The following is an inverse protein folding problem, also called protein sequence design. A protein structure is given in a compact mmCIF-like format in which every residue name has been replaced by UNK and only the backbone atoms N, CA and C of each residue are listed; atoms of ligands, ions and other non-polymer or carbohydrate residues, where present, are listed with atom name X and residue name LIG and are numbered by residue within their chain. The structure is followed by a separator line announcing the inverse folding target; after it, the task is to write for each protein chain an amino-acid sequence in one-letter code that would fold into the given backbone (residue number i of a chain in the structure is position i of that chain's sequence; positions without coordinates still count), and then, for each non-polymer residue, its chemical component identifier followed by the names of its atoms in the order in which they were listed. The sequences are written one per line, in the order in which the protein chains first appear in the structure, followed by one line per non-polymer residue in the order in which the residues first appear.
data_IF_442795606418
#
_entry.id   IF_442795606418
#
_cell.length_a   1.000
_cell.length_b   1.000
_cell.length_c   1.000
_cell.angle_alpha   90.00
_cell.angle_beta   90.00
_cell.angle_gamma   90.00
#
_symmetry.space_group_name_H-M   'P 1'
#
loop_
_entity.id
_entity.type
_entity.pdbx_description
1 polymer ?
#
# COMPACT_ATOMS: atom_id res chain seq x y z
N UNK A 1 2.36 5.29 0.12
CA UNK A 1 3.11 3.87 -0.73
C UNK A 1 4.72 3.89 0.26
N UNK A 2 5.25 4.30 0.41
CA UNK A 2 6.72 4.46 1.10
C UNK A 2 6.66 4.22 2.37
N UNK A 3 5.77 4.77 2.90
CA UNK A 3 5.36 4.07 4.69
C UNK A 3 4.77 2.95 4.78
N UNK A 4 4.27 2.24 3.45
CA UNK A 4 3.51 1.17 3.81
C UNK A 4 4.55 0.33 3.19
N UNK A 5 5.56 0.24 2.63
CA UNK A 5 6.51 -0.56 1.62
C UNK A 5 7.56 -0.73 3.07
N UNK A 6 7.97 0.43 3.48
CA UNK A 6 9.18 0.62 4.78
C UNK A 6 8.11 -0.19 6.54
N UNK A 7 6.88 -0.13 6.42
CA UNK A 7 6.45 -0.65 7.48
C UNK A 7 6.38 -2.59 7.37
N UNK A 8 6.60 -3.20 6.06
CA UNK A 8 6.78 -4.52 6.56
C UNK A 8 7.71 -5.27 6.81
N UNK A 9 9.67 -4.04 6.78
CA UNK A 9 10.87 -4.30 6.90
C UNK A 9 11.28 -5.42 5.65
N UNK A 10 11.36 -5.65 4.87
CA UNK A 10 11.47 -5.36 3.87
C UNK A 10 12.85 -5.83 3.53
N UNK A 11 13.66 -6.79 3.02
CA UNK A 11 15.30 -6.52 2.65
C UNK A 11 15.66 -6.30 1.69
N UNK A 12 17.08 -5.66 1.23
CA UNK A 12 17.26 -5.84 0.16
C UNK A 12 17.16 -7.20 -0.76
N UNK A 13 16.87 -7.19 -1.68
CA UNK A 13 16.67 -7.94 -2.81
C UNK A 13 15.45 -9.29 -2.70
N UNK A 14 14.90 -8.41 -1.75
CA UNK A 14 13.31 -8.99 -1.57
C UNK A 14 12.54 -9.11 -2.57
N UNK A 15 11.67 -10.27 -3.07
CA UNK A 15 11.00 -10.13 -4.18
C UNK A 15 9.77 -9.50 -4.36
N UNK A 16 9.40 -8.12 -5.06
CA UNK A 16 8.17 -7.79 -5.11
C UNK A 16 7.56 -8.08 -6.49
N UNK A 17 6.14 -8.36 -6.42
CA UNK A 17 5.24 -8.20 -7.99
C UNK A 17 4.32 -6.98 -7.92
N UNK A 18 4.25 -6.17 -9.05
CA UNK A 18 3.27 -5.30 -8.73
C UNK A 18 3.14 -4.93 -10.72
N UNK A 19 1.75 -4.61 -11.08
CA UNK A 19 1.47 -4.37 -12.12
C UNK A 19 1.93 -3.03 -12.71
N UNK A 20 2.35 -3.82 -14.03
CA UNK A 20 3.09 -3.30 -15.23
C UNK A 20 2.70 -1.74 -15.52
N UNK A 21 1.19 -1.96 -15.87
CA UNK A 21 0.04 -0.56 -15.65
C UNK A 21 0.07 -0.02 -14.32
N UNK A 22 0.80 1.29 -14.03
CA UNK A 22 0.44 1.75 -12.39
C UNK A 22 1.36 3.04 -13.03
N UNK A 23 1.18 3.89 -11.54
CA UNK A 23 1.61 5.37 -10.96
C UNK A 23 2.94 4.81 -10.83
N UNK A 24 4.15 5.29 -11.37
CA UNK A 24 5.62 4.79 -11.28
C UNK A 24 5.97 5.18 -9.82
N UNK A 25 5.34 5.63 -8.62
CA UNK A 25 6.25 6.01 -7.37
C UNK A 25 6.01 4.21 -6.68
N UNK A 26 5.48 3.33 -7.00
CA UNK A 26 5.80 2.21 -6.08
C UNK A 26 7.00 1.69 -6.77
N UNK A 27 7.23 1.90 -8.13
CA UNK A 27 8.00 0.87 -8.66
C UNK A 27 9.80 1.90 -8.01
N UNK A 28 9.35 2.90 -8.19
CA UNK A 28 10.87 3.96 -7.57
C UNK A 28 10.98 3.67 -6.02
N UNK A 29 9.82 3.08 -5.47
CA UNK A 29 10.13 3.10 -3.93
C UNK A 29 10.34 1.74 -3.79
N UNK A 30 10.13 0.98 -4.35
CA UNK A 30 10.50 -0.62 -4.44
C UNK A 30 11.85 -0.66 -4.37
N UNK A 31 12.37 0.15 -5.83
CA UNK A 31 13.76 0.51 -5.93
C UNK A 31 14.82 1.17 -5.26
N UNK A 32 14.11 1.95 -4.41
CA UNK A 32 15.30 3.30 -3.32
C UNK A 32 15.49 1.76 -2.29
N UNK A 33 14.35 1.40 -2.07
CA UNK A 33 14.56 0.49 -1.05
C UNK A 33 15.35 -1.11 -1.34
N UNK A 34 16.29 -1.10 -2.21
CA UNK A 34 16.71 -2.11 -3.50
C UNK A 34 15.96 -3.53 -3.32
N UNK A 35 14.90 -3.86 -3.49
CA UNK A 35 14.05 -4.58 -4.08
C UNK A 35 14.11 -5.39 -5.25
N UNK A 36 13.67 -6.34 -5.82
CA UNK A 36 13.72 -7.12 -6.91
C UNK A 36 12.30 -7.13 -6.94
N UNK A 37 12.34 -6.18 -8.16
CA UNK A 37 10.76 -6.16 -9.20
C UNK A 37 10.59 -6.93 -10.22
N UNK A 38 9.42 -7.31 -10.17
CA UNK A 38 8.94 -8.18 -11.34
C UNK A 38 7.29 -7.39 -11.30
N UNK A 39 7.51 -6.89 -12.72
CA UNK A 39 6.08 -6.58 -13.33
C UNK A 39 5.56 -7.31 -13.64
N UNK A 40 4.05 -7.45 -13.01
CA UNK A 40 3.12 -8.05 -13.45
C UNK A 40 2.31 -7.96 -14.82
N UNK A 41 1.96 -8.58 -16.01
CA UNK A 41 0.73 -8.07 -17.10
C UNK A 41 -0.22 -8.00 -16.96
N UNK A 42 -1.07 -7.53 -17.26
CA UNK A 42 -2.40 -6.42 -16.98
C UNK A 42 -3.10 -7.36 -18.12
N UNK A 43 -4.91 -7.57 -17.62
CA UNK A 43 -5.79 -7.39 -18.55
C UNK A 43 -5.97 -6.62 -19.48
N UNK A 44 -6.19 -6.90 -21.27
CA UNK A 44 -6.44 -5.83 -21.98
C UNK A 44 -7.32 -5.13 -21.49
N UNK A 45 -8.75 -5.01 -21.15
CA UNK A 45 -9.92 -5.02 -21.11
C UNK A 45 -10.07 -4.24 -19.96
N UNK A 46 -9.14 -4.47 -18.86
CA UNK A 46 -9.40 -3.97 -17.78
C UNK A 46 -8.20 -3.56 -16.73
N UNK A 47 -7.62 -3.50 -17.46
CA UNK A 47 -5.86 -2.53 -17.72
C UNK A 47 -5.29 -3.28 -15.47
N UNK A 48 -5.67 -4.34 -15.20
CA UNK A 48 -5.62 -4.46 -13.85
C UNK A 48 -4.92 -6.23 -14.27
N UNK A 49 -4.26 -6.35 -13.02
CA UNK A 49 -3.41 -7.44 -12.54
C UNK A 49 -4.69 -8.76 -12.95
N UNK A 50 -4.93 -10.02 -12.73
CA UNK A 50 -5.12 -11.06 -12.51
C UNK A 50 -4.51 -12.36 -11.88
N UNK A 51 -4.72 -13.03 -11.13
CA UNK A 51 -4.34 -13.72 -10.35
C UNK A 51 -3.79 -15.12 -11.59
N UNK A 52 -4.52 -15.38 -12.80
CA UNK A 52 -3.80 -16.57 -13.75
C UNK A 52 -1.94 -15.00 -13.99
N UNK A 53 -2.45 -13.97 -14.40
CA UNK A 53 -0.95 -13.39 -15.03
C UNK A 53 0.19 -12.81 -13.60
N UNK A 54 -0.42 -13.39 -12.42
CA UNK A 54 0.81 -13.38 -11.73
C UNK A 54 0.91 -14.92 -11.57
N UNK A 55 0.56 -15.73 -11.63
CA UNK A 55 1.01 -16.88 -11.95
C UNK A 55 2.26 -17.40 -12.73
N UNK A 56 1.83 -16.48 -13.94
CA UNK A 56 2.31 -16.92 -15.48
C UNK A 56 3.66 -15.91 -15.16
N UNK A 57 3.86 -14.70 -14.70
CA UNK A 57 4.80 -13.94 -13.99
C UNK A 57 5.77 -15.29 -13.19
N UNK A 58 5.20 -15.64 -11.95
CA UNK A 58 6.09 -16.28 -11.04
C UNK A 58 6.24 -17.48 -12.06
N UNK A 59 5.94 -18.12 -12.79
CA UNK A 59 6.57 -19.49 -13.66
C UNK A 59 7.30 -19.39 -14.67
N UNK A 60 7.36 -17.99 -15.52
CA UNK A 60 8.19 -17.37 -16.18
C UNK A 60 10.00 -17.25 -15.99
N UNK A 61 10.03 -16.63 -14.75
CA UNK A 61 10.92 -15.90 -13.88
C UNK A 61 11.35 -16.88 -12.73
N UNK A 62 10.79 -17.79 -12.52
CA UNK A 62 10.88 -19.20 -11.67
C UNK A 62 11.32 -18.61 -10.37
N UNK A 63 10.19 -17.94 -10.20
CA UNK A 63 10.24 -17.20 -8.44
C UNK A 63 9.82 -18.26 -8.00
N UNK A 64 11.20 -18.25 -6.82
CA UNK A 64 10.73 -19.33 -5.63
C UNK A 64 10.03 -18.86 -4.53
N UNK A 65 10.29 -17.54 -4.28
CA UNK A 65 9.78 -16.62 -3.08
C UNK A 65 8.96 -15.80 -3.52
N UNK A 66 7.95 -14.92 -3.14
CA UNK A 66 7.50 -13.52 -3.37
C UNK A 66 7.17 -12.68 -1.77
N UNK A 67 7.89 -11.87 -1.61
CA UNK A 67 7.27 -11.24 -0.19
C UNK A 67 7.08 -10.38 -0.01
N UNK A 68 6.01 -9.24 -1.42
CA UNK A 68 5.10 -8.90 -1.12
C UNK A 68 4.45 -8.25 -2.72
N UNK A 69 3.13 -8.03 -2.74
CA UNK A 69 2.80 -8.07 -4.08
C UNK A 69 1.55 -6.72 -3.89
N UNK A 70 1.93 -5.57 -4.84
CA UNK A 70 1.15 -4.85 -4.55
C UNK A 70 0.20 -4.88 -5.97
N UNK A 71 -1.20 -4.81 -5.51
CA UNK A 71 -2.25 -5.05 -6.70
C UNK A 71 -2.91 -2.98 -6.71
N UNK A 72 -3.51 -2.65 -7.88
CA UNK A 72 -3.78 -1.46 -8.21
C UNK A 72 -4.98 -1.32 -9.27
N UNK A 73 -6.44 -1.10 -7.74
CA UNK A 73 -7.93 -0.76 -8.51
C UNK A 73 -7.66 0.62 -9.53
N UNK A 74 -7.38 -0.10 -10.99
CA UNK A 74 -7.57 0.83 -11.92
C UNK A 74 -8.82 1.64 -11.82
N UNK A 75 -8.86 2.71 -11.86
CA UNK A 75 -10.62 3.27 -12.65
C UNK A 75 -10.81 3.51 -11.12
N UNK A 76 -10.88 2.57 -10.13
CA UNK A 76 -11.36 2.63 -8.29
C UNK A 76 -12.14 0.93 -8.82
N UNK A 77 -11.97 0.55 -9.37
CA UNK A 77 -12.91 -0.56 -9.48
C UNK A 77 -11.73 -1.87 -9.12
N UNK A 78 -12.65 -2.20 -7.71
CA UNK A 78 -11.70 -3.27 -7.38
C UNK A 78 -12.27 -4.77 -7.45
N UNK A 79 -11.28 -5.56 -8.27
CA UNK A 79 -11.44 -6.90 -8.50
C UNK A 79 -10.54 -8.04 -8.17
N UNK A 80 -11.03 -9.24 -8.01
CA UNK A 80 -9.90 -10.44 -7.60
C UNK A 80 -9.51 -10.50 -6.35
N UNK A 81 -10.34 -9.37 -5.37
CA UNK A 81 -9.79 -9.20 -3.97
C UNK A 81 -9.57 -10.76 -3.43
N UNK A 82 -10.61 -11.56 -3.71
CA UNK A 82 -10.83 -12.95 -3.08
C UNK A 82 -9.70 -13.61 -3.12
N UNK A 83 -9.20 -13.72 -5.14
CA UNK A 83 -8.34 -14.30 -5.19
C UNK A 83 -6.53 -14.37 -4.31
N UNK A 84 -6.63 -12.66 -4.65
CA UNK A 84 -5.36 -12.33 -4.05
C UNK A 84 -5.46 -12.56 -2.78
N UNK A 85 -6.04 -11.99 -1.93
CA UNK A 85 -5.98 -13.16 -0.48
C UNK A 85 -5.24 -14.67 -0.51
N UNK A 86 -6.53 -15.66 -1.51
CA UNK A 86 -5.97 -16.85 -1.48
C UNK A 86 -4.87 -17.09 -2.07
N UNK A 87 -4.48 -16.28 -2.78
CA UNK A 87 -2.53 -16.28 -3.54
C UNK A 87 -1.88 -15.90 -2.42
N UNK A 88 -2.16 -14.68 -1.52
CA UNK A 88 -1.62 -14.21 -0.65
C UNK A 88 -1.29 -15.66 0.65
N UNK A 89 -2.35 -16.52 1.14
CA UNK A 89 -2.27 -17.67 1.73
C UNK A 89 -1.08 -18.62 1.45
N UNK A 90 -1.36 -18.66 0.04
CA UNK A 90 -0.92 -20.03 -0.59
C UNK A 90 0.81 -19.99 -0.88
N UNK A 91 1.26 -18.51 -0.62
CA UNK A 91 2.65 -18.07 -1.27
C UNK A 91 3.05 -17.70 -0.30
N UNK A 92 2.00 -17.25 0.89
CA UNK A 92 2.71 -16.16 2.24
C UNK A 92 3.17 -15.32 1.81
N UNK A 93 2.76 -14.01 0.86
CA UNK A 93 3.36 -12.59 1.16
C UNK A 93 2.27 -11.64 1.06
N UNK A 94 2.98 -10.92 1.67
CA UNK A 94 2.22 -9.28 2.18
C UNK A 94 1.48 -8.98 0.85
N UNK A 95 -0.04 -8.14 1.01
CA UNK A 95 -0.72 -7.98 0.07
C UNK A 95 -0.83 -6.50 0.27
N UNK A 96 -0.39 -5.85 -0.36
CA UNK A 96 -1.01 -4.03 -0.67
C UNK A 96 -1.70 -3.86 -1.35
N UNK A 97 -2.89 -3.35 -0.94
CA UNK A 97 -3.92 -2.51 -2.10
C UNK A 97 -3.17 -0.97 -2.34
N UNK A 98 -2.92 -0.74 -3.81
CA UNK A 98 -2.77 0.77 -4.17
C UNK A 98 -4.18 0.87 -4.47
N UNK A 99 -4.73 1.81 -3.72
CA UNK A 99 -6.36 1.81 -3.80
C UNK A 99 -6.29 3.59 -4.18
N UNK A 100 -5.34 4.18 -4.62
CA UNK A 100 -5.63 5.48 -4.96
C UNK A 100 -6.05 6.21 -5.93
N UNK A 101 -6.86 4.94 -6.89
CA UNK A 101 -8.35 5.59 -7.31
C UNK A 101 -9.59 4.95 -6.57
N UNK A 102 -9.72 4.13 -5.41
CA UNK A 102 -10.87 3.51 -5.00
C UNK A 102 -11.26 3.57 -4.07
N UNK A 103 -11.13 5.33 -3.22
CA UNK A 103 -11.83 5.88 -2.24
C UNK A 103 -13.25 6.03 -1.98
N UNK A 104 -13.64 5.30 -1.03
CA UNK A 104 -15.05 4.99 -1.23
C UNK A 104 -15.54 3.65 -2.12
N UNK A 105 -14.66 3.34 -2.61
CA UNK A 105 -15.49 1.82 -3.42
C UNK A 105 -15.43 0.59 -2.62
N UNK A 106 -16.42 -0.36 -3.10
CA UNK A 106 -16.69 -1.62 -1.88
C UNK A 106 -16.57 -2.84 -2.70
N UNK A 107 -16.34 -4.34 -2.29
CA UNK A 107 -16.38 -4.85 -2.59
C UNK A 107 -17.11 -6.14 -2.02
N UNK A 108 -17.71 -7.63 -2.88
CA UNK A 108 -18.61 -7.86 -2.15
C UNK A 108 -17.49 -9.51 -2.01
N UNK A 109 -18.00 -10.20 -0.53
CA UNK A 109 -16.86 -11.34 -0.15
C UNK A 109 -17.59 -12.02 0.88
N UNK A 110 -18.14 -13.21 0.63
CA UNK A 110 -19.06 -14.58 0.92
C UNK A 110 -20.62 -13.76 1.31
N UNK A 111 -20.99 -13.32 0.51
CA UNK A 111 -22.24 -12.59 0.71
C UNK A 111 -22.20 -10.83 1.92
N UNK A 112 -21.16 -10.78 2.27
CA UNK A 112 -20.69 -9.20 2.94
C UNK A 112 -20.34 -8.48 1.73
N UNK A 113 -20.38 -7.28 2.41
CA UNK A 113 -20.23 -6.12 1.80
C UNK A 113 -18.71 -5.34 2.41
N UNK A 114 -17.05 -5.39 2.38
CA UNK A 114 -16.82 -4.56 2.44
C UNK A 114 -16.35 -3.38 1.69
N UNK A 115 -15.47 -1.81 2.43
CA UNK A 115 -15.03 -0.89 1.55
C UNK A 115 -13.90 -0.91 1.67
N UNK A 116 -12.88 -0.67 0.84
CA UNK A 116 -11.59 -0.84 0.40
C UNK A 116 -10.80 0.01 1.43
N UNK A 117 -10.11 0.04 1.71
CA UNK A 117 -9.02 0.24 2.97
C UNK A 117 -9.52 -0.47 4.14
N UNK A 118 -10.78 -0.96 4.30
CA UNK A 118 -11.12 -1.97 5.63
C UNK A 118 -9.69 -3.07 5.79
N UNK A 119 -8.97 -3.32 4.89
CA UNK A 119 -7.80 -4.14 5.10
C UNK A 119 -8.28 -5.47 5.79
N UNK A 120 -9.40 -5.92 5.42
CA UNK A 120 -10.16 -7.27 5.83
C UNK A 120 -9.55 -8.20 4.67
N UNK A 121 -9.04 -8.21 3.81
CA UNK A 121 -8.16 -9.41 3.03
C UNK A 121 -6.95 -8.95 1.98
N UNK A 122 -6.75 -7.66 2.71
CA UNK A 122 -5.30 -7.17 2.42
C UNK A 122 -4.23 -7.20 4.05
N UNK A 123 -2.64 -6.60 3.81
CA UNK A 123 -2.19 -6.32 5.28
C UNK A 123 -2.04 -4.42 5.45
N UNK A 124 -2.24 -3.92 4.00
CA UNK A 124 -1.95 -2.63 4.11
C UNK A 124 -2.82 -2.05 2.61
N UNK A 125 -3.98 -0.98 2.47
CA UNK A 125 -3.95 -0.29 1.81
C UNK A 125 -3.45 1.45 1.78
N UNK A 126 -3.43 1.49 0.44
CA UNK A 126 -2.59 2.95 0.70
C UNK A 126 -3.68 4.10 -0.36
N UNK A 127 -3.95 5.02 -0.15
CA UNK A 127 -4.77 6.32 -0.67
C UNK A 127 -4.02 7.18 -1.16
N UNK A 128 -4.51 7.96 -2.18
CA UNK A 128 -4.07 9.12 -2.35
C UNK A 128 -4.85 10.53 -2.39
N UNK A 129 -4.18 11.65 -2.07
CA UNK A 129 -5.29 12.31 -1.63
C UNK A 129 -4.91 13.95 -2.68
N UNK A 130 -3.94 13.59 -3.50
CA UNK A 130 -3.55 14.50 -4.89
C UNK A 130 -4.26 15.49 -5.37
N UNK A 131 -4.21 16.47 -6.05
CA UNK A 131 -5.08 17.41 -6.62
C UNK A 131 -5.73 16.42 -7.90
N UNK A 132 -5.76 15.51 -8.51
CA UNK A 132 -6.71 14.74 -9.24
C UNK A 132 -7.09 13.44 -9.00
N UNK A 133 -7.58 13.14 -7.44
CA UNK A 133 -7.85 11.81 -6.49
C UNK A 133 -9.42 12.42 -6.46
N UNK A 134 -10.34 11.59 -6.23
CA UNK A 134 -11.83 11.63 -5.54
C UNK A 134 -12.28 12.86 -4.63
N UNK A 135 -11.09 13.18 -3.65
CA UNK A 135 -10.91 14.17 -2.58
C UNK A 135 -9.42 14.43 -2.54
N UNK A 136 -9.11 15.85 -2.72
CA UNK A 136 -7.67 16.40 -2.15
C UNK A 136 -7.38 17.34 -0.93
N UNK A 137 -6.20 16.87 -0.18
CA UNK A 137 -5.68 18.01 0.27
C UNK A 137 -4.52 18.76 -0.22
N UNK A 138 -4.71 19.13 -1.41
CA UNK A 138 -3.47 19.63 -2.26
C UNK A 138 -2.39 18.54 -2.39
N UNK A 139 -1.81 18.29 -1.54
CA UNK A 139 -0.91 16.60 -1.49
C UNK A 139 -1.11 16.18 -0.27
N UNK A 140 -0.93 14.86 -0.31
CA UNK A 140 -1.29 14.21 0.90
C UNK A 140 -1.63 12.82 0.56
N UNK A 141 -2.16 11.45 1.44
CA UNK A 141 -2.63 10.18 1.29
C UNK A 141 -2.87 9.77 2.77
N UNK A 142 -3.55 8.48 2.66
CA UNK A 142 -3.42 7.65 3.48
C UNK A 142 -3.03 6.17 3.62
N UNK A 143 -2.51 5.51 4.55
CA UNK A 143 -2.48 4.47 4.65
C UNK A 143 -3.11 3.43 6.26
N UNK A 144 -3.90 2.53 5.25
CA UNK A 144 -4.59 1.91 6.41
C UNK A 144 -4.02 0.15 6.75
N UNK A 145 -4.17 0.23 7.58
CA UNK A 145 -3.39 -1.28 8.00
C UNK A 145 -4.61 -1.72 9.41
N UNK A 146 -5.06 -3.30 9.38
CA UNK A 146 -5.52 -3.92 10.77
C UNK A 146 -4.20 -4.34 11.74
N UNK A 147 -3.01 -4.00 11.16
CA UNK A 147 -2.06 -5.28 11.93
C UNK A 147 -1.09 -3.29 12.89
N UNK A 148 -1.41 -4.14 14.26
CA UNK A 148 -0.79 -2.67 15.40
C UNK A 148 0.42 -2.52 14.95
N UNK A 149 1.39 -3.56 14.56
CA UNK A 149 3.19 -3.40 14.28
C UNK A 149 3.13 -2.32 13.30
N UNK A 150 2.67 -2.93 12.18
CA UNK A 150 2.58 -1.65 11.23
C UNK A 150 2.22 -0.48 11.36
N UNK A 151 0.99 -0.40 12.02
CA UNK A 151 0.38 0.87 12.11
C UNK A 151 1.41 2.09 12.74
N UNK A 152 2.32 1.39 14.24
CA UNK A 152 3.02 1.92 14.92
C UNK A 152 4.30 2.25 14.20
N UNK A 153 4.69 1.01 13.41
CA UNK A 153 6.40 1.81 12.59
C UNK A 153 5.49 2.42 11.61
N UNK A 154 4.37 3.16 10.57
CA UNK A 154 4.02 4.03 9.89
C UNK A 154 4.21 5.35 10.83
N UNK A 155 3.53 5.29 12.17
CA UNK A 155 3.50 6.06 12.90
C UNK A 155 5.16 6.46 13.09
N UNK A 156 5.51 5.87 13.53
CA UNK A 156 7.40 6.30 13.79
C UNK A 156 7.69 6.76 12.86
N UNK A 157 7.84 6.34 11.59
CA UNK A 157 8.24 6.64 10.25
C UNK A 157 7.72 7.74 10.31
N UNK A 158 6.61 7.92 9.83
CA UNK A 158 5.69 9.51 9.30
C UNK A 158 6.61 10.67 9.86
N UNK A 159 7.56 10.47 11.61
CA UNK A 159 7.46 11.34 12.25
C UNK A 159 8.75 11.38 12.61
N UNK A 160 9.92 11.47 11.89
CA UNK A 160 11.39 11.14 11.85
C UNK A 160 11.93 10.09 12.81
N UNK A 161 11.24 9.36 12.88
CA UNK A 161 11.36 8.05 14.11
C UNK A 161 11.93 8.47 15.26
N UNK A 162 10.69 9.29 15.87
CA UNK A 162 11.06 9.95 17.26
C UNK A 162 10.48 9.32 17.77
N UNK A 163 10.36 9.16 19.71
CA UNK A 163 9.27 8.88 20.03
C UNK A 163 9.61 9.47 21.11
N UNK A 164 8.80 10.99 21.80
CA UNK A 164 8.44 11.82 22.79
C UNK A 164 8.47 11.10 24.16
N UNK A 165 9.16 11.53 25.23
CA UNK A 165 8.70 11.30 26.79
C UNK A 165 7.36 11.81 26.85
N UNK A 166 7.04 11.08 27.64
CA UNK A 166 5.47 11.88 28.16
C UNK A 166 5.75 12.68 29.32
N UNK A 167 6.35 12.76 30.27
CA UNK A 167 7.03 13.57 31.06
C UNK A 167 7.18 15.04 30.92
N UNK A 168 8.91 14.44 29.78
CA UNK A 168 9.22 15.71 29.59
C UNK A 168 9.27 15.68 28.23
N UNK A 169 8.50 16.69 27.68
CA UNK A 169 7.95 16.91 26.34
C UNK A 169 9.34 17.51 25.40
N UNK A 170 10.09 17.79 25.86
CA UNK A 170 11.60 18.17 24.92
C UNK A 170 12.66 17.34 24.86
N UNK A 171 12.38 16.03 25.62
CA UNK A 171 13.15 14.74 25.61
C UNK A 171 12.67 14.01 24.72
N UNK A 172 13.47 13.43 23.84
CA UNK A 172 13.01 12.22 22.63
C UNK A 172 14.35 11.33 22.78
N UNK A 173 13.62 10.29 21.95
CA UNK A 173 14.90 8.98 21.23
C UNK A 173 14.53 9.25 20.16
N UNK A 174 15.55 8.42 18.79
CA UNK A 174 15.30 8.39 17.62
C UNK A 174 15.78 7.08 17.63
N UNK A 175 14.33 6.10 17.24
CA UNK A 175 14.51 4.47 17.40
C UNK A 175 14.94 3.80 15.82
N UNK A 176 14.35 5.05 14.86
CA UNK A 176 14.87 4.28 13.25
C UNK A 176 15.05 5.75 12.76
N UNK A 177 15.08 5.67 11.40
CA UNK A 177 15.40 6.96 10.30
C UNK A 177 14.12 6.90 9.46
N UNK A 178 13.44 7.92 10.10
CA UNK A 178 12.25 8.36 9.56
C UNK A 178 11.79 9.85 8.80
N UNK A 179 10.82 10.18 8.12
CA UNK A 179 10.71 10.92 7.84
C UNK A 179 9.49 12.03 8.29
N UNK A 180 9.73 13.20 7.80
CA UNK A 180 8.27 14.13 7.72
C UNK A 180 7.30 14.13 6.98
N UNK A 181 6.95 12.97 7.05
CA UNK A 181 5.66 12.74 6.32
C UNK A 181 3.94 12.77 7.15
N UNK A 182 4.07 13.93 7.97
CA UNK A 182 3.10 14.24 8.35
C UNK A 182 1.95 15.63 7.43
N UNK A 183 0.66 15.11 7.69
CA UNK A 183 0.13 16.42 6.61
C UNK A 183 -0.35 17.38 7.78
N UNK A 184 -0.63 18.41 7.20
CA UNK A 184 -0.63 19.72 8.08
C UNK A 184 -2.15 19.91 8.42
N UNK A 185 -2.76 20.69 9.14
CA UNK A 185 -3.91 21.09 9.38
C UNK A 185 -5.03 21.53 8.38
N UNK A 186 -4.52 22.58 7.66
CA UNK A 186 -4.44 23.42 6.44
C UNK A 186 -5.18 22.43 5.48
N UNK A 187 -4.47 21.25 5.07
CA UNK A 187 -4.46 20.32 3.94
C UNK A 187 -5.13 19.22 4.49
N UNK A 188 -5.26 19.40 6.24
CA UNK A 188 -6.84 17.91 6.49
C UNK A 188 -8.54 19.13 6.52
N UNK A 189 -8.17 20.22 6.74
CA UNK A 189 -9.10 21.14 6.03
C UNK A 189 -10.03 21.31 5.08
N UNK A 190 -8.81 21.18 3.71
CA UNK A 190 -9.01 21.33 2.69
C UNK A 190 -9.84 19.49 2.17
N UNK A 191 -9.33 18.73 3.22
CA UNK A 191 -9.81 17.28 2.89
C UNK A 191 -11.00 17.06 3.30
N UNK A 192 -11.14 17.27 4.42
CA UNK A 192 -12.66 16.94 5.44
C UNK A 192 -13.49 18.26 4.83
N UNK A 193 -13.39 19.29 3.72
CA UNK A 193 -14.73 19.88 2.88
C UNK A 193 -15.20 19.22 1.88
N UNK A 194 -14.92 18.22 1.72
CA UNK A 194 -14.88 17.45 0.64
C UNK A 194 -15.37 16.06 0.64
N UNK A 195 -15.59 15.88 2.12
CA UNK A 195 -16.17 14.40 2.58
C UNK A 195 -17.76 14.36 2.96
#
# INVERSE_FOLDING_TARGET
IHLALFSLGLKKNDIILMPAINFIASYNLAKILKLKVYLVDVDEFTGQITPEKILECIKKNKIKKIHALITMYHGGYPENIENFFNLKKKFNFFLIEDACHALGSKYKYKNKIYNIGSCKHSDISTFSLHPLKTITTGEGGVVATNNNKFAKKIELFRSHGIVRNKKYYWKYDVYEHGFNYRISDINCALGLSQL
#
